data_IF_684951863408
#
_entry.id   IF_684951863408
#
_cell.length_a   1.000
_cell.length_b   1.000
_cell.length_c   1.000
_cell.angle_alpha   90.00
_cell.angle_beta   90.00
_cell.angle_gamma   90.00
#
_symmetry.space_group_name_H-M   'P 1'
#
loop_
_entity.id
_entity.type
_entity.pdbx_description
1 polymer ?
#
# COMPACT_ATOMS: atom_id res chain seq x y z
N UNK A 1 39.71 -8.61 6.21
CA UNK A 1 39.53 -10.36 5.08
C UNK A 1 39.03 -11.21 6.20
N UNK A 2 39.94 -11.67 6.73
CA UNK A 2 39.87 -12.97 7.68
C UNK A 2 38.73 -12.71 9.04
N UNK A 3 38.26 -11.86 9.72
CA UNK A 3 37.12 -11.21 10.11
C UNK A 3 35.94 -11.17 9.43
N UNK A 4 35.77 -10.39 8.06
CA UNK A 4 34.44 -10.53 7.27
C UNK A 4 34.76 -11.74 6.67
N UNK A 5 35.44 -12.61 6.22
CA UNK A 5 35.38 -13.49 5.86
C UNK A 5 34.52 -14.87 6.97
N UNK A 6 34.85 -14.49 7.93
CA UNK A 6 34.32 -15.65 9.52
C UNK A 6 32.87 -14.83 9.69
N UNK A 7 32.52 -13.61 9.43
CA UNK A 7 31.85 -13.24 9.95
C UNK A 7 30.31 -13.15 8.54
N UNK A 8 30.81 -14.36 7.18
CA UNK A 8 29.58 -14.92 6.12
C UNK A 8 29.88 -13.61 5.06
N UNK A 9 30.67 -13.01 5.24
CA UNK A 9 31.27 -11.80 3.99
C UNK A 9 31.98 -12.96 2.75
N UNK A 10 31.17 -13.25 2.10
CA UNK A 10 31.85 -13.60 0.73
C UNK A 10 33.09 -12.76 -0.65
N UNK A 11 32.74 -11.49 -0.28
CA UNK A 11 33.83 -10.31 -0.48
C UNK A 11 34.12 -9.47 0.10
N UNK A 12 35.20 -9.31 1.22
CA UNK A 12 35.99 -8.36 1.83
C UNK A 12 36.11 -7.37 1.33
N UNK A 13 36.74 -7.15 -0.03
CA UNK A 13 37.02 -5.66 -0.60
C UNK A 13 35.75 -4.82 -1.01
N UNK A 14 34.42 -5.50 -1.66
CA UNK A 14 33.58 -4.61 -1.58
C UNK A 14 32.73 -4.45 -0.07
N UNK A 15 32.81 -4.86 0.85
CA UNK A 15 32.47 -4.40 2.06
C UNK A 15 33.50 -3.15 2.22
N UNK A 16 35.07 -3.74 2.41
CA UNK A 16 35.68 -2.51 2.67
C UNK A 16 35.29 -1.24 1.66
N UNK A 17 34.97 -1.44 0.40
CA UNK A 17 34.72 -0.51 -0.24
C UNK A 17 33.21 0.42 -0.09
N UNK A 18 32.25 -0.62 0.43
CA UNK A 18 31.04 -0.20 1.30
C UNK A 18 31.22 0.99 2.29
N UNK A 19 32.14 0.45 3.39
CA UNK A 19 32.87 1.01 4.29
C UNK A 19 33.95 2.45 4.15
N UNK A 20 34.49 2.15 3.34
CA UNK A 20 35.17 3.38 2.79
C UNK A 20 34.67 4.89 2.36
N UNK A 21 33.46 4.44 1.18
CA UNK A 21 32.32 4.94 0.71
C UNK A 21 31.60 5.90 1.58
N UNK A 22 30.92 5.05 3.07
CA UNK A 22 30.15 5.64 3.80
C UNK A 22 31.20 6.34 4.45
N UNK A 23 32.44 5.89 5.57
CA UNK A 23 33.36 7.00 5.85
C UNK A 23 33.71 8.34 5.31
N UNK A 24 33.63 8.58 3.91
CA UNK A 24 33.84 9.41 3.10
C UNK A 24 32.93 10.17 2.91
N UNK A 25 31.33 9.52 3.00
CA UNK A 25 30.19 10.54 2.83
C UNK A 25 30.29 11.25 4.54
N UNK A 26 30.26 10.30 5.17
CA UNK A 26 30.33 11.06 7.09
C UNK A 26 31.37 11.37 7.31
N UNK A 27 32.34 12.23 6.48
CA UNK A 27 33.67 12.29 6.93
C UNK A 27 33.58 13.88 7.26
N UNK A 28 32.31 15.10 6.90
CA UNK A 28 31.85 16.06 6.96
C UNK A 28 30.99 16.47 8.49
N UNK A 29 30.41 15.57 8.85
CA UNK A 29 29.51 15.25 10.28
C UNK A 29 30.58 15.90 11.51
N UNK A 30 29.76 15.90 12.50
CA UNK A 30 30.39 16.18 13.37
C UNK A 30 30.87 15.26 14.38
N UNK A 31 31.69 15.66 15.16
CA UNK A 31 32.82 14.37 16.08
C UNK A 31 31.34 13.33 16.35
N UNK A 32 31.01 13.76 17.31
CA UNK A 32 29.30 13.00 17.88
C UNK A 32 28.97 11.94 16.75
N UNK A 33 28.04 12.54 15.61
CA UNK A 33 27.75 11.75 14.58
C UNK A 33 28.98 10.58 14.03
N UNK A 34 29.81 10.88 14.16
CA UNK A 34 30.98 10.07 13.52
C UNK A 34 31.56 8.77 14.94
N UNK A 35 31.59 9.01 16.12
CA UNK A 35 31.93 8.64 16.85
C UNK A 35 30.46 7.51 16.97
N UNK A 36 29.21 7.58 17.23
CA UNK A 36 28.15 7.04 17.12
C UNK A 36 28.01 5.76 15.66
N UNK A 37 28.34 6.31 14.51
CA UNK A 37 28.67 5.58 13.17
C UNK A 37 30.01 4.45 13.67
N UNK A 38 30.64 4.86 14.04
CA UNK A 38 32.42 3.89 14.82
C UNK A 38 31.57 2.43 15.67
N UNK A 39 30.42 3.63 16.45
CA UNK A 39 29.99 2.40 17.54
C UNK A 39 29.09 1.67 16.89
N UNK A 40 28.15 2.03 16.20
CA UNK A 40 26.96 0.99 15.32
C UNK A 40 27.51 0.24 14.35
N UNK A 41 28.63 0.73 13.66
CA UNK A 41 29.10 -0.06 12.46
C UNK A 41 29.65 -1.69 12.98
N UNK A 42 30.48 -2.25 13.73
CA UNK A 42 30.87 -3.62 14.23
C UNK A 42 29.54 -4.19 14.62
N UNK A 43 28.40 -4.25 15.70
CA UNK A 43 27.68 -5.18 15.60
C UNK A 43 26.85 -5.08 14.56
N UNK A 44 26.39 -3.90 13.65
CA UNK A 44 25.53 -3.99 12.29
C UNK A 44 26.46 -4.95 11.55
N UNK A 45 27.63 -5.05 11.28
CA UNK A 45 28.27 -5.86 10.40
C UNK A 45 28.35 -7.30 10.82
N UNK A 46 28.35 -7.69 11.84
CA UNK A 46 27.92 -8.86 12.43
C UNK A 46 26.86 -9.36 12.37
N UNK A 47 25.83 -8.78 12.65
CA UNK A 47 24.35 -9.25 12.35
C UNK A 47 24.22 -9.22 11.07
N UNK A 48 24.46 -8.47 10.39
CA UNK A 48 24.40 -8.40 8.64
C UNK A 48 25.18 -10.03 7.86
N UNK A 49 26.18 -10.12 8.38
CA UNK A 49 26.67 -11.29 8.05
C UNK A 49 26.20 -12.37 8.00
N UNK A 50 25.45 -12.82 9.21
CA UNK A 50 24.14 -13.84 9.55
C UNK A 50 23.07 -13.90 8.46
N UNK A 51 23.06 -13.15 7.85
CA UNK A 51 21.80 -12.88 6.83
C UNK A 51 22.22 -13.49 5.37
N UNK A 52 21.05 -13.92 4.59
CA UNK A 52 20.61 -14.85 3.26
C UNK A 52 21.74 -14.28 2.77
N UNK A 53 21.98 -13.07 2.33
CA UNK A 53 22.68 -11.91 1.55
C UNK A 53 23.11 -10.87 2.12
N UNK A 54 24.45 -10.88 2.93
CA UNK A 54 24.84 -10.30 3.51
C UNK A 54 25.53 -9.18 3.03
N UNK A 55 26.24 -8.89 1.46
CA UNK A 55 26.58 -8.10 0.69
C UNK A 55 25.21 -7.17 0.45
N UNK A 56 24.20 -7.92 0.03
CA UNK A 56 22.96 -6.53 -0.21
C UNK A 56 22.46 -6.12 0.80
N UNK A 57 22.78 -6.53 1.96
CA UNK A 57 21.71 -6.18 3.10
C UNK A 57 23.03 -4.96 3.39
N UNK A 58 24.06 -5.51 3.57
CA UNK A 58 25.24 -3.79 4.10
C UNK A 58 25.02 -2.54 2.85
N UNK A 59 24.76 -3.14 1.81
CA UNK A 59 24.98 -1.72 0.69
C UNK A 59 23.62 -0.96 0.98
N UNK A 60 22.29 -1.76 1.20
CA UNK A 60 21.21 -1.21 1.88
C UNK A 60 21.01 -0.61 3.12
N UNK A 61 21.72 -0.92 4.10
CA UNK A 61 22.39 -0.76 5.47
C UNK A 61 22.70 0.58 5.21
N UNK A 62 23.90 0.80 4.21
CA UNK A 62 24.66 2.11 4.28
C UNK A 62 24.04 2.98 3.55
N UNK A 63 23.20 2.81 2.75
CA UNK A 63 22.41 3.63 1.91
C UNK A 63 21.53 4.19 3.54
N UNK A 64 20.94 3.73 4.26
CA UNK A 64 20.28 3.93 5.06
C UNK A 64 20.63 4.90 5.95
N UNK A 65 22.38 4.84 6.34
CA UNK A 65 22.99 5.05 7.36
C UNK A 65 23.40 6.46 6.44
N UNK A 66 23.58 7.09 5.12
CA UNK A 66 23.44 8.17 4.46
C UNK A 66 22.57 8.81 4.67
N UNK A 67 21.19 8.53 4.15
CA UNK A 67 20.13 9.45 4.42
C UNK A 67 19.60 9.61 5.82
N UNK A 68 20.21 9.22 6.85
CA UNK A 68 19.49 9.41 8.13
C UNK A 68 20.94 9.94 9.13
N UNK A 69 22.08 9.90 8.32
CA UNK A 69 23.46 10.59 8.73
C UNK A 69 23.76 12.10 9.53
N UNK A 70 22.87 13.05 9.30
CA UNK A 70 22.19 14.27 9.38
C UNK A 70 21.53 14.29 10.63
N UNK A 71 20.65 13.20 11.36
CA UNK A 71 19.94 12.75 12.24
C UNK A 71 20.56 11.87 13.60
N UNK A 72 20.85 12.62 14.08
CA UNK A 72 21.83 11.31 14.82
C UNK A 72 20.92 10.99 16.00
N UNK A 73 20.01 11.43 16.03
CA UNK A 73 19.13 10.53 17.06
C UNK A 73 18.62 8.78 16.61
N UNK A 74 18.76 9.15 15.54
CA UNK A 74 18.49 7.74 14.63
C UNK A 74 19.60 6.91 15.03
N UNK A 75 20.70 7.71 14.53
CA UNK A 75 22.18 6.55 14.92
C UNK A 75 21.98 6.33 16.52
N UNK A 76 21.91 7.10 16.88
CA UNK A 76 21.93 6.44 18.55
C UNK A 76 20.68 5.72 19.42
N UNK A 77 19.56 6.04 18.77
CA UNK A 77 18.47 5.25 18.48
C UNK A 77 18.99 3.48 18.48
N UNK A 78 19.82 3.36 17.21
CA UNK A 78 19.93 1.96 16.96
C UNK A 78 21.15 1.48 17.67
N UNK A 79 22.23 2.37 18.26
CA UNK A 79 23.02 2.20 18.89
C UNK A 79 22.57 1.85 21.01
N UNK A 80 21.63 2.32 21.14
CA UNK A 80 21.24 2.45 21.97
C UNK A 80 19.83 0.69 22.37
N UNK A 81 19.54 0.43 21.50
CA UNK A 81 18.68 -0.72 21.31
C UNK A 81 19.10 -1.50 20.05
N UNK A 82 19.67 -2.79 20.76
CA UNK A 82 20.36 -4.02 19.92
C UNK A 82 18.94 -4.59 19.22
N UNK A 83 18.02 -4.63 20.15
CA UNK A 83 16.71 -5.28 19.32
C UNK A 83 16.55 -4.90 18.27
N UNK A 84 16.78 -3.68 18.14
CA UNK A 84 16.14 -2.24 17.41
C UNK A 84 16.82 -2.76 15.79
N UNK A 85 18.16 -2.48 15.83
CA UNK A 85 19.15 -2.92 15.06
C UNK A 85 19.01 -3.82 14.34
N UNK A 86 18.76 -5.31 15.18
CA UNK A 86 18.25 -6.70 14.65
C UNK A 86 17.59 -6.90 13.90
N UNK A 87 16.10 -6.01 14.39
CA UNK A 87 14.85 -5.69 13.25
C UNK A 87 15.02 -4.81 12.07
N UNK A 88 15.62 -4.27 12.15
CA UNK A 88 16.23 -3.41 10.94
C UNK A 88 16.83 -3.99 10.00
N UNK A 89 18.17 -4.83 10.42
CA UNK A 89 18.92 -5.62 9.30
C UNK A 89 17.86 -6.98 8.84
N UNK A 90 17.06 -7.36 9.58
CA UNK A 90 16.56 -8.64 8.73
C UNK A 90 15.00 -8.06 7.98
N UNK A 91 14.73 -6.78 8.28
CA UNK A 91 13.90 -6.06 7.82
C UNK A 91 14.58 -5.15 6.02
N UNK A 92 15.68 -5.24 6.13
CA UNK A 92 16.96 -4.66 4.53
C UNK A 92 17.32 -5.82 4.22
N UNK A 93 17.52 -6.67 4.87
CA UNK A 93 17.70 -8.36 4.08
C UNK A 93 16.64 -8.99 3.02
N UNK A 94 15.04 -8.59 3.71
CA UNK A 94 14.37 -9.18 3.60
C UNK A 94 14.16 -8.59 1.67
N UNK A 95 14.12 -7.56 1.61
CA UNK A 95 13.88 -7.03 0.02
C UNK A 95 14.18 -5.58 -0.36
N UNK A 96 14.81 -5.28 -1.05
CA UNK A 96 14.91 -3.84 -1.62
C UNK A 96 13.93 -2.85 -1.56
N UNK A 97 12.76 -3.29 -1.91
CA UNK A 97 11.49 -2.36 -1.47
C UNK A 97 11.87 -1.92 0.15
N UNK A 98 11.48 -3.20 0.76
CA UNK A 98 11.53 -2.84 2.48
C UNK A 98 12.58 -2.02 3.12
N UNK A 99 13.79 -2.09 2.26
CA UNK A 99 15.28 -0.99 2.44
C UNK A 99 14.63 0.56 1.78
N UNK A 100 13.88 0.37 0.53
CA UNK A 100 13.79 2.01 0.24
C UNK A 100 12.06 2.71 0.95
N UNK A 101 11.13 1.53 1.26
CA UNK A 101 10.39 2.28 2.24
C UNK A 101 11.18 2.83 3.56
N UNK A 102 11.91 1.97 4.57
CA UNK A 102 12.47 2.59 5.66
C UNK A 102 13.81 3.75 5.41
N UNK A 103 14.56 3.48 4.08
CA UNK A 103 15.07 4.97 4.17
C UNK A 103 14.34 5.94 3.32
N UNK A 104 13.43 6.20 2.62
CA UNK A 104 12.30 7.06 2.39
C UNK A 104 11.90 7.86 3.78
N UNK A 105 11.79 7.37 4.69
CA UNK A 105 10.61 7.06 5.55
C UNK A 105 11.20 7.07 6.70
N UNK A 106 12.65 7.48 6.89
CA UNK A 106 13.36 7.62 8.27
C UNK A 106 12.70 7.45 9.84
N UNK A 107 11.26 8.11 10.09
CA UNK A 107 10.49 7.67 11.21
C UNK A 107 9.87 6.52 11.68
N UNK A 108 9.89 5.63 10.90
CA UNK A 108 9.43 4.36 10.90
C UNK A 108 10.70 3.76 11.73
N UNK A 109 11.66 3.82 11.83
CA UNK A 109 12.99 3.79 13.51
C UNK A 109 12.07 3.52 14.53
N UNK A 110 11.21 4.73 14.60
CA UNK A 110 10.61 4.71 16.19
C UNK A 110 9.83 3.42 16.29
N UNK A 111 9.06 2.64 15.05
CA UNK A 111 8.16 1.61 15.66
C UNK A 111 9.49 0.49 15.48
N UNK A 112 10.42 0.63 15.68
CA UNK A 112 11.72 -0.74 15.96
C UNK A 112 12.03 -0.55 17.10
N UNK A 113 11.67 0.53 17.99
CA UNK A 113 12.31 0.87 19.94
C UNK A 113 11.49 -0.22 20.61
N UNK A 114 10.16 -0.72 20.16
CA UNK A 114 8.96 -1.34 20.56
C UNK A 114 8.99 -2.99 19.98
N UNK A 115 9.65 -3.74 19.86
CA UNK A 115 9.28 -5.68 19.11
C UNK A 115 8.17 -5.66 19.45
N UNK A 116 7.54 -5.60 20.81
CA UNK A 116 6.35 -6.07 21.09
C UNK A 116 5.52 -5.51 20.01
N UNK A 117 5.06 -3.88 20.20
CA UNK A 117 4.15 -3.31 19.18
C UNK A 117 3.89 -3.77 17.93
N UNK A 118 5.41 -4.03 17.81
CA UNK A 118 5.67 -4.70 15.67
C UNK A 118 5.39 -5.86 15.87
N UNK A 119 4.81 -6.45 16.54
CA UNK A 119 4.52 -7.87 16.49
C UNK A 119 3.09 -8.29 16.80
N UNK A 120 2.43 -7.57 17.60
CA UNK A 120 1.12 -7.38 17.66
C UNK A 120 0.22 -7.55 16.31
N UNK A 121 -0.83 -8.60 16.21
CA UNK A 121 -1.81 -8.33 15.21
C UNK A 121 -2.49 -6.92 15.36
N UNK A 122 -2.72 -6.73 14.24
CA UNK A 122 -3.70 -5.70 14.11
C UNK A 122 -5.09 -5.44 14.79
N UNK A 123 -5.35 -5.01 14.96
CA UNK A 123 -7.11 -4.56 15.79
C UNK A 123 -7.31 -3.15 14.66
N UNK A 124 -7.80 -3.87 13.70
CA UNK A 124 -8.49 -2.57 12.76
C UNK A 124 -9.91 -2.19 13.20
N UNK A 125 -10.31 -2.03 13.93
CA UNK A 125 -11.34 -1.44 14.81
C UNK A 125 -10.53 0.35 15.63
N UNK A 126 -9.54 -0.51 16.59
CA UNK A 126 -9.08 0.36 17.19
C UNK A 126 -8.00 1.11 16.58
N UNK A 127 -7.41 0.82 15.70
CA UNK A 127 -6.66 1.25 14.88
C UNK A 127 -7.24 2.32 13.65
N UNK A 128 -8.47 1.97 13.15
CA UNK A 128 -9.51 3.06 12.66
C UNK A 128 -10.23 4.35 13.46
N UNK A 129 -10.44 3.50 14.51
CA UNK A 129 -10.70 4.69 15.83
C UNK A 129 -9.45 5.94 16.12
N UNK A 130 -8.36 5.18 15.82
CA UNK A 130 -6.79 6.16 16.44
C UNK A 130 -6.74 7.13 15.50
N UNK A 131 -7.06 6.68 14.17
CA UNK A 131 -6.99 7.19 12.53
C UNK A 131 -7.82 8.46 12.75
N UNK A 132 -8.71 7.83 13.02
CA UNK A 132 -10.24 8.85 13.33
C UNK A 132 -9.48 10.23 13.83
N UNK A 133 -9.43 9.90 15.22
CA UNK A 133 -9.15 10.72 16.12
C UNK A 133 -7.97 11.41 15.74
N UNK A 134 -6.51 11.01 15.25
CA UNK A 134 -5.81 11.87 14.78
C UNK A 134 -6.18 13.09 13.44
N UNK A 135 -6.97 12.26 13.28
CA UNK A 135 -7.53 13.40 11.49
C UNK A 135 -8.21 14.33 12.33
N UNK A 136 -9.31 14.32 13.25
CA UNK A 136 -10.21 15.52 13.71
C UNK A 136 -9.33 16.11 14.71
N UNK A 137 -7.90 15.95 14.96
CA UNK A 137 -7.15 16.94 15.61
C UNK A 137 -6.46 17.78 14.72
N UNK A 138 -6.70 17.84 13.56
CA UNK A 138 -6.31 18.44 12.61
C UNK A 138 -7.82 18.94 11.12
N UNK A 139 -8.82 19.69 12.11
CA UNK A 139 -9.86 20.53 11.38
C UNK A 139 -9.47 21.54 10.52
N UNK A 140 -9.90 21.57 9.53
CA UNK A 140 -9.44 22.61 8.09
C UNK A 140 -8.04 22.50 7.92
N UNK A 141 -7.25 21.83 8.08
CA UNK A 141 -5.88 21.40 7.60
C UNK A 141 -5.78 20.36 6.87
N UNK A 142 -6.48 20.23 5.65
CA UNK A 142 -6.62 19.14 4.67
C UNK A 142 -5.48 18.39 4.09
N UNK A 143 -3.77 19.37 4.29
CA UNK A 143 -2.20 18.56 4.33
C UNK A 143 -2.08 17.75 5.14
N UNK A 144 -2.29 18.34 6.53
CA UNK A 144 -1.94 17.77 7.95
C UNK A 144 -2.73 16.30 7.97
N UNK A 145 -3.97 16.49 7.32
CA UNK A 145 -5.14 15.36 7.26
C UNK A 145 -4.31 13.81 6.12
N UNK A 146 -4.06 14.45 4.85
CA UNK A 146 -3.60 13.71 3.85
C UNK A 146 -2.09 13.04 4.16
N UNK A 147 -1.10 14.16 5.15
CA UNK A 147 -0.32 13.17 5.76
C UNK A 147 0.31 12.55 7.11
N UNK A 148 -1.27 12.56 7.51
CA UNK A 148 -1.66 11.23 8.95
C UNK A 148 -2.19 10.12 7.96
N UNK A 149 -2.95 10.61 7.05
CA UNK A 149 -3.29 9.33 6.49
C UNK A 149 -2.33 8.46 5.29
N UNK A 150 -0.78 8.89 4.88
CA UNK A 150 0.03 8.69 4.47
C UNK A 150 0.95 7.96 5.88
N UNK A 151 1.13 8.74 6.68
CA UNK A 151 1.98 8.20 8.16
C UNK A 151 1.68 6.66 8.91
N UNK A 152 0.41 6.88 8.92
CA UNK A 152 -0.56 5.88 9.02
C UNK A 152 -0.68 4.37 8.30
N UNK A 153 -0.51 4.31 7.14
CA UNK A 153 -0.32 3.66 5.94
C UNK A 153 1.05 3.17 6.09
N UNK A 154 1.96 3.90 6.38
CA UNK A 154 3.31 3.58 6.20
C UNK A 154 3.98 2.83 7.17
N UNK A 155 3.20 3.38 8.51
CA UNK A 155 3.52 2.37 10.01
C UNK A 155 2.84 1.13 9.97
N UNK A 156 1.60 1.30 10.03
CA UNK A 156 0.54 -0.15 9.31
C UNK A 156 1.73 -1.10 8.53
N UNK A 157 1.79 -0.82 7.09
CA UNK A 157 2.97 -1.46 6.05
C UNK A 157 4.31 -2.08 6.96
N UNK A 158 5.15 -1.01 7.90
CA UNK A 158 6.08 -1.27 8.56
C UNK A 158 6.14 -2.97 9.14
N UNK A 159 4.60 -2.85 10.01
CA UNK A 159 4.26 -3.91 11.04
C UNK A 159 3.95 -4.78 10.44
N UNK A 160 3.20 -4.99 8.91
CA UNK A 160 2.71 -6.12 8.42
C UNK A 160 4.16 -6.62 8.00
N UNK A 161 4.85 -6.07 7.49
CA UNK A 161 5.95 -6.42 6.88
C UNK A 161 6.95 -7.16 7.89
N UNK A 162 7.13 -6.45 9.07
CA UNK A 162 7.80 -7.32 10.68
C UNK A 162 6.84 -8.63 10.05
N UNK A 163 5.90 -8.86 10.91
CA UNK A 163 5.37 -9.51 10.66
C UNK A 163 5.49 -10.59 9.43
N UNK A 164 5.33 -10.65 8.56
CA UNK A 164 5.48 -11.33 7.32
C UNK A 164 6.83 -12.16 7.21
N UNK A 165 7.90 -10.87 7.27
CA UNK A 165 9.15 -11.49 7.61
C UNK A 165 9.93 -12.35 8.67
N UNK A 166 8.75 -12.19 9.36
CA UNK A 166 8.90 -13.14 10.85
C UNK A 166 8.30 -14.78 10.92
N UNK A 167 7.64 -14.53 9.72
CA UNK A 167 6.37 -15.68 9.60
C UNK A 167 5.74 -15.93 10.11
N UNK A 168 4.95 -15.04 10.79
CA UNK A 168 4.05 -14.91 11.71
C UNK A 168 2.42 -14.49 10.74
N UNK A 169 2.64 -14.15 9.62
CA UNK A 169 1.77 -14.31 8.44
C UNK A 169 1.48 -15.15 7.79
N UNK A 170 0.69 -15.73 6.94
CA UNK A 170 0.48 -16.67 6.01
C UNK A 170 -0.03 -15.59 4.76
N UNK A 171 0.05 -15.70 3.87
CA UNK A 171 0.26 -14.99 2.41
C UNK A 171 -1.34 -14.39 2.67
N UNK A 172 -2.36 -15.22 2.66
CA UNK A 172 -3.64 -14.58 2.88
C UNK A 172 -4.18 -14.01 4.23
N UNK A 173 -3.77 -13.74 5.04
CA UNK A 173 -3.88 -13.32 6.23
C UNK A 173 -3.00 -11.89 6.01
N UNK A 174 -1.54 -11.60 5.22
CA UNK A 174 -1.09 -10.40 5.33
C UNK A 174 -2.15 -9.88 3.94
N UNK A 175 -2.30 -10.37 2.89
CA UNK A 175 -3.25 -9.67 1.93
C UNK A 175 -4.76 -9.45 2.12
N UNK A 176 -5.32 -10.14 3.32
CA UNK A 176 -6.55 -9.68 4.54
C UNK A 176 -6.36 -7.97 5.13
N UNK A 177 -4.94 -8.38 5.52
CA UNK A 177 -4.93 -6.92 6.69
C UNK A 177 -4.33 -6.05 5.28
N UNK A 178 -3.46 -6.08 4.43
CA UNK A 178 -3.40 -5.17 3.64
C UNK A 178 -4.70 -4.32 2.99
N UNK A 179 -5.35 -5.23 2.88
CA UNK A 179 -7.04 -5.10 2.35
C UNK A 179 -7.74 -4.13 3.37
N UNK A 180 -7.93 -5.17 4.66
CA UNK A 180 -8.42 -4.17 5.80
C UNK A 180 -7.82 -2.31 5.83
N UNK A 181 -6.56 -2.87 5.70
CA UNK A 181 -5.65 -1.16 5.94
C UNK A 181 -6.22 -0.16 4.82
N UNK A 182 -6.54 -0.63 3.52
CA UNK A 182 -6.80 0.01 2.20
C UNK A 182 -8.42 0.59 2.77
N UNK A 183 -9.13 -0.43 3.33
CA UNK A 183 -10.82 -0.28 3.45
C UNK A 183 -10.57 0.85 4.67
N UNK A 184 -9.73 0.77 5.11
CA UNK A 184 -9.90 1.45 6.68
C UNK A 184 -9.43 3.40 6.23
N UNK A 185 -8.33 3.64 5.69
CA UNK A 185 -8.15 4.97 5.06
C UNK A 185 -9.05 5.35 3.27
N UNK A 186 -9.66 4.37 2.90
CA UNK A 186 -10.36 4.98 2.27
C UNK A 186 -12.21 5.42 2.99
N UNK A 187 -12.30 4.95 3.59
CA UNK A 187 -13.46 5.33 4.56
C UNK A 187 -13.34 6.74 4.89
N UNK A 188 -12.24 6.96 6.19
CA UNK A 188 -11.65 8.28 6.56
C UNK A 188 -11.72 9.02 5.37
N UNK A 189 -11.02 8.98 4.15
CA UNK A 189 -10.32 9.78 2.91
C UNK A 189 -12.56 9.99 1.99
N UNK A 190 -13.23 9.68 2.93
CA UNK A 190 -14.36 9.41 2.02
C UNK A 190 -14.80 10.57 3.06
N UNK A 191 -14.79 10.10 4.45
CA UNK A 191 -15.54 10.97 5.20
C UNK A 191 -15.25 12.59 4.79
N UNK A 192 -13.40 12.86 5.10
CA UNK A 192 -12.83 13.60 5.09
C UNK A 192 -13.52 14.88 3.96
N UNK A 193 -13.16 13.82 2.68
CA UNK A 193 -13.34 14.76 1.42
C UNK A 193 -15.20 14.98 1.22
N UNK A 194 -15.92 14.69 1.95
CA UNK A 194 -17.59 14.91 1.93
C UNK A 194 -17.64 15.93 2.53
N UNK A 195 -16.50 15.91 4.06
CA UNK A 195 -16.80 17.49 5.01
C UNK A 195 -16.04 18.70 4.49
N UNK A 196 -15.20 18.19 3.69
CA UNK A 196 -14.51 19.17 3.06
C UNK A 196 -15.35 19.92 1.82
N UNK A 197 -16.65 19.39 1.24
CA UNK A 197 -16.84 19.61 0.11
C UNK A 197 -17.87 20.32 0.37
N UNK A 198 -17.75 21.88 -0.36
CA UNK A 198 -18.56 23.10 0.19
C UNK A 198 -19.84 23.13 -0.95
N UNK A 199 -20.22 22.33 -1.84
CA UNK A 199 -21.45 21.66 -2.55
C UNK A 199 -21.69 20.76 -1.92
N UNK A 200 -21.65 20.26 -1.33
CA UNK A 200 -22.12 19.22 -0.60
C UNK A 200 -23.83 19.42 0.04
N UNK A 201 -25.01 18.83 -0.45
CA UNK A 201 -26.25 19.08 -0.09
C UNK A 201 -26.95 18.41 1.32
N UNK A 202 -26.17 17.80 1.26
CA UNK A 202 -26.50 16.99 2.76
C UNK A 202 -25.45 16.58 4.31
N UNK A 203 -25.99 16.31 5.28
CA UNK A 203 -25.04 15.56 6.21
C UNK A 203 -23.75 14.74 6.08
N UNK A 204 -24.59 13.52 5.60
CA UNK A 204 -23.67 12.42 5.01
C UNK A 204 -24.14 11.71 3.24
N UNK A 205 -23.27 11.46 2.73
CA UNK A 205 -23.35 10.92 1.15
C UNK A 205 -24.33 10.03 1.34
N UNK A 206 -24.87 9.85 -0.05
CA UNK A 206 -25.53 8.62 -0.44
C UNK A 206 -24.69 8.44 -1.34
N UNK A 207 -23.15 7.82 -1.17
CA UNK A 207 -22.19 7.64 -1.90
C UNK A 207 -22.11 5.89 -1.84
N UNK A 208 -20.99 5.23 -2.04
CA UNK A 208 -19.96 4.00 -2.35
C UNK A 208 -19.23 3.96 -3.05
N UNK A 209 -17.95 3.01 -2.39
CA UNK A 209 -16.87 3.14 -2.95
C UNK A 209 -16.80 1.53 -3.32
N UNK A 210 -16.37 1.19 -4.38
CA UNK A 210 -16.81 -0.82 -4.48
C UNK A 210 -15.14 -0.99 -5.17
N UNK A 211 -14.61 -1.61 -4.19
CA UNK A 211 -13.67 -2.31 -4.79
C UNK A 211 -13.41 -3.29 -6.26
N UNK A 212 -12.21 -3.03 -6.70
CA UNK A 212 -12.51 -4.28 -7.88
C UNK A 212 -11.36 -5.15 -8.06
N UNK A 213 -10.72 -5.95 -8.57
CA UNK A 213 -9.36 -6.41 -9.14
C UNK A 213 -8.90 -6.56 -7.66
N UNK A 214 -7.53 -6.56 -7.23
CA UNK A 214 -6.67 -6.79 -5.99
C UNK A 214 -7.56 -6.72 -4.79
N UNK A 215 -7.77 -5.13 -4.73
CA UNK A 215 -8.83 -4.84 -3.26
C UNK A 215 -10.08 -6.04 -3.11
N UNK A 216 -10.46 -5.85 -4.28
CA UNK A 216 -12.11 -6.45 -3.98
C UNK A 216 -11.79 -8.19 -4.02
N UNK A 217 -10.97 -8.70 -4.51
CA UNK A 217 -10.68 -9.98 -4.11
C UNK A 217 -9.67 -10.24 -2.72
N UNK A 218 -9.46 -9.37 -1.91
CA UNK A 218 -8.71 -8.90 -0.78
C UNK A 218 -7.21 -10.13 -0.96
N UNK A 219 -6.24 -9.82 -2.04
CA UNK A 219 -5.29 -9.85 -2.73
C UNK A 219 -4.39 -9.45 -2.88
N UNK A 220 -4.31 -8.01 -1.98
CA UNK A 220 -3.48 -6.70 -2.38
C UNK A 220 -2.46 -7.13 -1.15
N UNK A 221 -0.96 -6.72 -2.68
CA UNK A 221 -0.08 -6.93 -1.68
C UNK A 221 0.80 -5.58 -1.76
N UNK A 222 1.88 -4.93 -1.20
CA UNK A 222 2.57 -4.06 -0.40
C UNK A 222 2.65 -2.88 -1.67
N UNK A 223 2.86 -2.84 -2.96
CA UNK A 223 2.88 -2.28 -4.16
C UNK A 223 1.52 -2.10 -4.87
N UNK A 224 0.52 -2.31 -3.97
CA UNK A 224 -0.69 -2.29 -4.96
C UNK A 224 -1.72 -1.27 -5.35
N UNK A 225 -1.98 -1.03 -6.59
CA UNK A 225 -2.98 -0.16 -6.44
C UNK A 225 -4.41 -0.71 -6.46
N UNK A 226 -5.55 0.76 -6.27
CA UNK A 226 -6.46 0.28 -5.77
C UNK A 226 -7.82 0.63 -7.12
N UNK A 227 -8.47 -0.77 -7.79
CA UNK A 227 -9.23 -0.24 -8.82
C UNK A 227 -10.38 0.19 -8.00
N UNK A 228 -11.30 1.01 -7.90
CA UNK A 228 -11.95 1.67 -7.79
C UNK A 228 -13.13 2.07 -8.77
N UNK A 229 -14.55 1.56 -8.17
CA UNK A 229 -15.95 2.27 -9.14
C UNK A 229 -17.10 2.94 -7.60
N UNK A 230 -17.37 4.22 -8.28
CA UNK A 230 -18.16 4.70 -7.48
C UNK A 230 -19.60 4.82 -8.09
N UNK A 231 -20.30 4.58 -6.72
CA UNK A 231 -21.84 4.51 -7.02
C UNK A 231 -22.45 5.69 -6.36
N UNK A 232 -23.78 5.91 -6.52
CA UNK A 232 -24.82 6.89 -5.69
C UNK A 232 -25.89 6.76 -6.13
N UNK A 233 -26.62 7.14 -4.78
CA UNK A 233 -28.35 6.56 -5.14
C UNK A 233 -29.03 7.93 -4.34
N UNK A 234 -29.33 8.63 -5.58
CA UNK A 234 -29.57 10.37 -4.50
C UNK A 234 -30.47 10.73 -6.05
N UNK A 235 -31.90 11.28 -5.20
CA UNK A 235 -32.84 12.25 -6.33
C UNK A 235 -32.23 13.25 -6.75
N UNK A 236 -31.70 14.31 -5.49
CA UNK A 236 -30.90 15.74 -6.02
C UNK A 236 -30.27 16.18 -7.72
N UNK A 237 -31.14 16.71 -8.30
CA UNK A 237 -30.83 16.58 -9.70
C UNK A 237 -29.20 17.01 -10.00
N UNK A 238 -28.44 18.16 -8.89
CA UNK A 238 -26.87 17.79 -8.88
C UNK A 238 -26.20 16.89 -8.85
N UNK A 239 -26.68 16.10 -7.78
CA UNK A 239 -26.21 14.56 -7.28
C UNK A 239 -24.88 13.98 -8.19
N UNK A 240 -25.43 13.72 -9.81
CA UNK A 240 -24.17 13.50 -10.34
C UNK A 240 -23.01 14.27 -10.03
N UNK A 241 -23.03 15.97 -10.11
CA UNK A 241 -21.99 16.93 -10.61
C UNK A 241 -21.15 16.73 -8.91
N UNK A 242 -21.95 16.43 -7.79
CA UNK A 242 -21.47 16.43 -6.72
C UNK A 242 -20.36 15.66 -6.35
N UNK A 243 -21.23 14.17 -6.55
CA UNK A 243 -20.61 13.33 -6.43
C UNK A 243 -19.39 12.57 -7.11
N UNK A 244 -19.31 13.25 -8.71
CA UNK A 244 -17.88 13.34 -9.48
C UNK A 244 -17.29 14.06 -8.92
N UNK A 245 -17.74 15.73 -8.31
CA UNK A 245 -16.68 16.04 -7.25
C UNK A 245 -16.05 15.58 -6.10
N UNK A 246 -16.65 14.79 -5.36
CA UNK A 246 -16.01 14.39 -4.53
C UNK A 246 -15.61 13.42 -4.88
N UNK A 247 -15.72 12.32 -5.99
CA UNK A 247 -14.85 11.11 -6.24
C UNK A 247 -13.88 11.53 -6.68
N UNK A 248 -13.42 13.05 -7.56
CA UNK A 248 -12.18 13.60 -8.15
C UNK A 248 -11.54 13.88 -6.90
N UNK A 249 -12.10 14.54 -5.71
CA UNK A 249 -11.36 14.68 -4.42
C UNK A 249 -10.64 13.43 -3.80
N UNK A 250 -11.69 12.39 -3.56
CA UNK A 250 -10.79 11.21 -3.09
C UNK A 250 -9.70 10.52 -4.09
N UNK A 251 -9.94 11.04 -5.22
CA UNK A 251 -8.78 10.62 -6.14
C UNK A 251 -7.65 11.51 -5.75
N UNK A 252 -7.61 12.66 -5.86
CA UNK A 252 -6.88 13.55 -5.34
C UNK A 252 -6.09 13.18 -4.11
N UNK A 253 -6.88 12.90 -3.28
CA UNK A 253 -6.31 12.80 -1.76
C UNK A 253 -5.73 11.40 -2.22
N UNK A 254 -5.79 10.18 -2.72
CA UNK A 254 -5.03 9.05 -2.53
C UNK A 254 -3.82 9.21 -3.61
N UNK A 255 -4.08 9.88 -4.60
CA UNK A 255 -2.75 9.71 -5.72
C UNK A 255 -1.33 10.98 -5.62
N UNK A 256 -2.43 11.84 -5.14
CA UNK A 256 -1.37 13.30 -4.85
C UNK A 256 0.29 13.23 -4.05
N UNK A 257 1.14 13.52 -4.21
CA UNK A 257 2.65 13.49 -3.73
C UNK A 257 2.61 14.45 -2.70
N UNK A 258 2.81 14.29 -1.41
CA UNK A 258 3.19 15.13 -0.22
C UNK A 258 5.01 15.34 0.15
N UNK A 259 4.98 15.49 1.29
CA UNK A 259 6.24 15.28 1.90
C UNK A 259 6.54 13.87 2.48
N UNK A 260 5.02 13.09 2.84
CA UNK A 260 4.64 11.96 3.30
C UNK A 260 4.96 11.00 2.42
N UNK A 261 4.90 11.55 1.12
CA UNK A 261 4.72 10.43 0.34
C UNK A 261 3.50 10.93 -0.43
N UNK A 262 2.78 9.18 -1.09
CA UNK A 262 1.34 8.75 -2.02
C UNK A 262 0.88 8.17 -0.88
N UNK A 263 -0.74 7.76 -0.86
CA UNK A 263 -1.00 7.11 -0.27
C UNK A 263 -2.00 5.97 -1.16
N UNK A 264 -2.12 5.79 -2.00
CA UNK A 264 -2.43 4.85 -3.50
C UNK A 264 -2.35 4.95 -4.69
N UNK A 265 -1.94 4.53 -5.65
CA UNK A 265 -2.33 5.02 -6.77
C UNK A 265 -3.62 4.53 -7.16
N UNK A 266 -4.20 4.51 -7.79
CA UNK A 266 -5.66 4.43 -8.21
C UNK A 266 -6.03 3.78 -9.91
N UNK A 267 -6.67 2.86 -9.74
CA UNK A 267 -7.14 2.41 -11.34
C UNK A 267 -9.04 2.50 -11.27
N UNK A 268 -9.41 3.50 -12.04
CA UNK A 268 -10.88 4.03 -11.88
C UNK A 268 -11.03 3.50 -13.98
N UNK A 269 -10.54 2.76 -14.35
CA UNK A 269 -10.95 1.90 -15.78
C UNK A 269 -11.96 0.91 -15.73
N UNK A 270 -12.11 0.38 -14.92
CA UNK A 270 -13.46 -0.88 -14.92
C UNK A 270 -14.54 -0.23 -14.05
N UNK A 271 -14.89 1.35 -14.39
CA UNK A 271 -16.70 1.50 -14.79
C UNK A 271 -16.86 1.41 -15.40
N UNK A 272 -18.26 1.57 -15.63
CA UNK A 272 -18.67 1.39 -16.84
C UNK A 272 -18.28 2.55 -18.24
N UNK A 273 -18.41 2.08 -19.08
CA UNK A 273 -17.86 2.94 -20.80
C UNK A 273 -16.39 3.13 -20.45
N UNK A 274 -15.71 2.33 -19.25
CA UNK A 274 -14.37 2.61 -18.95
C UNK A 274 -13.74 4.31 -18.88
N UNK A 275 -12.66 4.41 -19.52
CA UNK A 275 -12.12 6.23 -19.33
C UNK A 275 -12.75 6.54 -20.21
N UNK A 276 -14.23 6.58 -20.84
CA UNK A 276 -14.85 7.08 -21.86
C UNK A 276 -16.49 7.45 -21.06
N UNK A 277 -16.35 6.27 -20.20
CA UNK A 277 -17.69 6.53 -18.82
C UNK A 277 -17.68 7.99 -17.62
N UNK A 278 -18.63 7.96 -17.25
CA UNK A 278 -19.00 9.05 -16.30
C UNK A 278 -17.92 8.59 -15.09
N UNK A 279 -17.29 9.39 -14.48
CA UNK A 279 -16.63 9.28 -13.46
C UNK A 279 -17.28 8.11 -12.30
N UNK A 280 -18.73 8.34 -12.02
CA UNK A 280 -19.65 8.12 -10.86
C UNK A 280 -20.49 7.39 -11.81
N UNK A 281 -21.25 6.53 -11.24
CA UNK A 281 -22.33 5.86 -11.70
C UNK A 281 -24.02 5.77 -10.70
N UNK A 282 -24.76 6.57 -11.08
CA UNK A 282 -26.26 6.03 -10.19
C UNK A 282 -26.61 4.41 -9.84
N UNK A 283 -26.68 4.07 -9.33
CA UNK A 283 -26.82 2.64 -8.49
C UNK A 283 -28.11 1.61 -9.83
N UNK A 284 -28.94 2.33 -10.43
CA UNK A 284 -29.75 2.47 -11.49
C UNK A 284 -28.98 2.15 -12.49
N UNK A 285 -28.26 3.05 -13.24
CA UNK A 285 -27.71 3.07 -14.49
C UNK A 285 -26.14 2.11 -13.93
N UNK A 286 -26.11 1.96 -13.47
CA UNK A 286 -24.99 0.82 -13.32
C UNK A 286 -25.40 -0.53 -13.65
N UNK A 287 -26.91 -0.46 -12.99
CA UNK A 287 -27.61 -2.02 -13.19
C UNK A 287 -28.54 -1.75 -14.24
N UNK A 288 -28.58 -1.09 -15.29
CA UNK A 288 -28.78 -0.79 -16.19
C UNK A 288 -27.43 -1.78 -17.01
N UNK A 289 -26.57 -0.97 -16.67
CA UNK A 289 -25.58 -0.96 -17.52
C UNK A 289 -24.67 -2.76 -17.55
N UNK A 290 -24.57 -3.22 -16.36
CA UNK A 290 -24.12 -4.85 -15.98
C UNK A 290 -24.96 -5.63 -16.45
N UNK A 291 -26.21 -5.42 -16.62
CA UNK A 291 -27.61 -6.18 -17.35
C UNK A 291 -27.67 -6.34 -19.06
N UNK A 292 -27.44 -4.84 -19.59
CA UNK A 292 -27.99 -5.07 -20.76
C UNK A 292 -26.75 -4.58 -21.61
N UNK A 293 -25.56 -4.18 -21.26
CA UNK A 293 -24.46 -3.45 -22.03
C UNK A 293 -23.32 -4.41 -21.54
N UNK A 294 -22.77 -4.93 -20.84
CA UNK A 294 -21.70 -4.82 -20.13
C UNK A 294 -21.04 -6.50 -20.58
N UNK A 295 -19.53 -6.69 -21.31
CA UNK A 295 -19.21 -7.87 -21.60
C UNK A 295 -18.58 -8.70 -21.04
N UNK A 296 -18.72 -10.48 -21.72
CA UNK A 296 -18.36 -11.11 -20.17
C UNK A 296 -17.26 -10.89 -19.67
N UNK A 297 -16.28 -10.34 -19.97
CA UNK A 297 -15.20 -10.07 -19.42
C UNK A 297 -15.30 -8.96 -18.19
N UNK A 298 -15.94 -8.12 -18.12
CA UNK A 298 -16.21 -7.09 -17.62
C UNK A 298 -17.30 -7.83 -15.93
N UNK A 299 -18.19 -9.00 -16.51
CA UNK A 299 -18.62 -9.58 -15.43
C UNK A 299 -17.92 -10.52 -14.87
N UNK A 300 -16.03 -10.89 -15.30
CA UNK A 300 -15.56 -11.91 -15.05
C UNK A 300 -14.61 -10.32 -13.87
N UNK A 301 -14.10 -9.80 -14.79
CA UNK A 301 -13.53 -8.40 -13.32
C UNK A 301 -15.32 -7.96 -11.80
N UNK A 302 -16.33 -7.88 -12.18
CA UNK A 302 -17.26 -8.23 -10.94
C UNK A 302 -17.47 -9.33 -10.34
N UNK A 303 -16.91 -10.45 -10.93
CA UNK A 303 -17.05 -11.61 -10.07
C UNK A 303 -16.15 -11.24 -8.38
N UNK A 304 -15.01 -10.15 -8.87
CA UNK A 304 -13.90 -9.77 -8.34
C UNK A 304 -14.32 -8.76 -7.18
N UNK A 305 -15.63 -8.33 -7.63
CA UNK A 305 -15.76 -6.57 -7.19
C UNK A 305 -16.46 -6.74 -5.98
N UNK A 306 -15.98 -5.96 -4.91
CA UNK A 306 -16.85 -6.07 -3.48
C UNK A 306 -17.37 -3.95 -3.06
N UNK A 307 -17.98 -4.38 -2.05
CA UNK A 307 -18.78 -3.09 -1.46
C UNK A 307 -17.24 -2.93 -0.44
N UNK A 308 -16.48 -1.70 -0.54
CA UNK A 308 -15.38 -1.28 0.63
C UNK A 308 -15.68 -0.29 1.34
N UNK A 309 -16.46 0.53 1.32
CA UNK A 309 -16.98 1.69 1.79
C UNK A 309 -18.13 2.55 1.38
N UNK A 310 -18.89 3.16 2.13
CA UNK A 310 -19.23 4.36 1.94
C UNK A 310 -21.25 4.06 2.39
N UNK A 311 -22.49 4.45 1.82
CA UNK A 311 -23.54 4.45 2.15
C UNK A 311 -23.60 2.28 2.35
N UNK A 312 -24.25 2.00 3.48
CA UNK A 312 -24.33 0.79 3.53
C UNK A 312 -25.66 0.13 2.69
N UNK A 313 -26.78 0.59 2.45
CA UNK A 313 -27.75 0.41 1.10
C UNK A 313 -27.54 0.45 0.18
N UNK A 314 -26.16 1.14 -0.32
CA UNK A 314 -26.14 1.31 -1.65
C UNK A 314 -24.86 -0.19 -1.88
N UNK A 315 -24.21 -0.36 -0.63
CA UNK A 315 -23.43 -1.69 -0.84
C UNK A 315 -24.52 -2.77 -0.50
N UNK A 316 -25.25 -2.55 -0.53
CA UNK A 316 -26.68 -4.42 -0.16
C UNK A 316 -27.15 -4.02 -1.55
N UNK A 317 -27.56 -3.22 -2.20
CA UNK A 317 -27.77 -2.78 -3.42
C UNK A 317 -26.85 -3.65 -4.55
N UNK A 318 -25.58 -3.14 -4.19
CA UNK A 318 -24.83 -3.40 -5.35
C UNK A 318 -24.44 -4.88 -5.64
N UNK A 319 -24.07 -5.77 -3.84
CA UNK A 319 -23.93 -6.93 -3.75
C UNK A 319 -25.36 -7.75 -3.98
N UNK A 320 -26.79 -7.40 -4.48
CA UNK A 320 -27.50 -7.95 -4.54
C UNK A 320 -27.80 -8.19 -6.16
N UNK A 321 -27.19 -7.11 -6.87
CA UNK A 321 -26.96 -6.79 -8.70
C UNK A 321 -25.71 -8.06 -8.85
N UNK A 322 -24.37 -7.21 -8.02
CA UNK A 322 -23.60 -8.89 -8.65
C UNK A 322 -24.01 -9.90 -8.66
N UNK A 323 -24.62 -10.46 -7.44
CA UNK A 323 -25.04 -11.91 -7.14
C UNK A 323 -25.84 -12.33 -8.65
N UNK A 324 -26.97 -10.89 -8.26
CA UNK A 324 -27.71 -11.45 -10.10
C UNK A 324 -27.17 -11.43 -10.97
N UNK A 325 -26.57 -10.66 -11.36
CA UNK A 325 -25.16 -10.82 -12.90
C UNK A 325 -24.27 -11.89 -12.89
N UNK A 326 -23.81 -12.88 -11.64
CA UNK A 326 -23.48 -13.64 -11.71
C UNK A 326 -23.78 -15.26 -11.79
N UNK A 327 -24.82 -14.64 -11.38
CA UNK A 327 -25.80 -16.46 -11.46
C UNK A 327 -26.94 -16.10 -12.93
N UNK A 328 -26.47 -15.30 -13.65
CA UNK A 328 -27.59 -15.27 -14.84
C UNK A 328 -27.31 -16.63 -16.25
N UNK A 329 -27.86 -16.92 -16.18
CA UNK A 329 -27.82 -18.15 -17.01
C UNK A 329 -27.53 -18.05 -18.18
N UNK A 330 -25.86 -18.77 -18.45
CA UNK A 330 -25.08 -18.55 -20.13
C UNK A 330 -25.37 -19.35 -20.34
N UNK A 331 -24.77 -19.47 -22.34
CA UNK A 331 -24.55 -20.75 -22.84
C UNK A 331 -23.02 -21.18 -22.44
N UNK A 332 -22.76 -22.72 -22.09
CA UNK A 332 -21.26 -23.10 -21.24
C UNK A 332 -19.94 -22.46 -22.09
N UNK A 333 -20.17 -23.31 -23.75
CA UNK A 333 -19.54 -23.01 -24.30
C UNK A 333 -19.27 -21.85 -25.48
N UNK A 334 -20.36 -20.85 -25.69
CA UNK A 334 -19.88 -19.84 -25.64
C UNK A 334 -19.48 -18.67 -24.53
N UNK A 335 -19.37 -18.88 -23.53
CA UNK A 335 -18.85 -18.32 -22.04
C UNK A 335 -17.68 -19.14 -22.22
N UNK A 336 -17.26 -20.05 -22.50
CA UNK A 336 -15.75 -20.57 -22.22
C UNK A 336 -14.63 -20.35 -23.73
N UNK A 337 -15.71 -19.98 -24.58
CA UNK A 337 -14.99 -19.33 -25.94
C UNK A 337 -14.08 -17.97 -25.49
N UNK A 338 -15.12 -17.32 -24.88
CA UNK A 338 -15.08 -15.63 -24.88
C UNK A 338 -14.18 -14.89 -24.11
N UNK A 339 -14.11 -16.42 -22.34
CA UNK A 339 -12.57 -16.38 -21.26
C UNK A 339 -11.71 -16.83 -22.47
N UNK A 340 -11.34 -17.65 -23.02
CA UNK A 340 -10.52 -17.94 -23.48
C UNK A 340 -9.63 -17.20 -24.51
N UNK A 341 -10.44 -16.66 -25.59
CA UNK A 341 -9.77 -15.70 -26.41
C UNK A 341 -9.31 -13.92 -25.93
N UNK A 342 -10.28 -13.92 -24.56
CA UNK A 342 -10.08 -12.72 -23.64
C UNK A 342 -8.44 -12.87 -22.94
N UNK A 343 -8.32 -14.47 -22.90
CA UNK A 343 -7.34 -14.81 -21.77
C UNK A 343 -5.55 -14.78 -23.43
N UNK A 344 -5.77 -14.82 -23.70
CA UNK A 344 -5.17 -15.20 -25.13
C UNK A 344 -4.84 -13.29 -25.54
N UNK A 345 -5.89 -12.71 -25.72
CA UNK A 345 -5.52 -11.65 -25.94
C UNK A 345 -4.91 -10.63 -25.03
N UNK A 346 -5.01 -10.83 -23.56
CA UNK A 346 -4.28 -10.37 -22.06
C UNK A 346 -2.89 -10.50 -22.49
N UNK A 347 -2.52 -12.51 -22.77
CA UNK A 347 -1.19 -12.79 -22.99
C UNK A 347 -0.10 -12.01 -24.08
N UNK A 348 -1.02 -12.10 -25.14
CA UNK A 348 -0.51 -11.50 -26.66
C UNK A 348 0.17 -10.16 -26.28
N UNK A 349 -1.06 -9.15 -25.51
CA UNK A 349 -0.78 -7.77 -24.60
C UNK A 349 0.70 -7.43 -24.12
N UNK A 350 0.78 -8.62 -23.08
CA UNK A 350 2.43 -8.53 -22.30
C UNK A 350 2.69 -9.97 -23.07
N UNK A 351 3.74 -9.64 -23.68
CA UNK A 351 5.12 -10.71 -24.29
C UNK A 351 6.03 -10.97 -23.27
N UNK A 352 6.22 -12.02 -22.55
CA UNK A 352 7.46 -12.21 -21.90
C UNK A 352 8.42 -12.73 -22.32
N UNK A 353 9.71 -11.51 -22.69
CA UNK A 353 10.76 -11.74 -23.80
C UNK A 353 11.90 -12.05 -22.55
N UNK A 354 11.53 -12.56 -21.49
CA UNK A 354 12.68 -13.12 -20.77
C UNK A 354 12.79 -14.70 -21.16
N UNK A 355 14.05 -15.68 -20.18
CA UNK A 355 14.10 -16.37 -20.28
C UNK A 355 13.78 -17.77 -19.22
N UNK A 356 12.80 -16.72 -18.36
CA UNK A 356 12.18 -16.80 -17.00
C UNK A 356 10.74 -17.06 -17.60
N UNK A 357 9.84 -17.66 -16.23
CA UNK A 357 8.69 -17.70 -16.04
C UNK A 357 8.03 -16.38 -15.15
N UNK A 358 6.97 -16.08 -15.81
CA UNK A 358 6.22 -15.28 -15.64
C UNK A 358 5.30 -15.48 -14.86
N UNK A 359 5.08 -15.10 -13.58
CA UNK A 359 4.61 -15.79 -12.42
C UNK A 359 3.20 -14.75 -12.52
N UNK A 360 2.74 -13.79 -13.42
CA UNK A 360 1.58 -13.25 -13.89
C UNK A 360 0.96 -13.24 -15.02
N UNK A 361 1.83 -13.51 -16.23
CA UNK A 361 1.58 -13.01 -17.56
C UNK A 361 1.69 -14.43 -17.71
N UNK A 362 2.49 -15.55 -17.14
CA UNK A 362 2.71 -17.30 -18.05
C UNK A 362 1.89 -17.56 -17.39
#
# INVERSE_FOLDING_TARGET
HALLDNAGYSDPDKVLATLDSLRQHTARLAESTQQRLNMLLPPALEIIGGQPDPQATLERFAALLQAIARRSTYLALLGEYPAALRQLVRLLAASPWAASLITRQPQLLDELIAPQHLMQLPDWAQLGAQLHAELDAHPGDTEAQMDALRRFKQVQTLRLLAQDVAGRLSLEALSDNLSYLADTLLAETLARCWEGLKTRHRDSPLFAIIGYGKLGGKELGYASDLDLVFLYDDADERAQEIYARLAQRINTWLGTLTPAGMLYETDLRLRPDGASGLLVSSTEAFRNYQLNHAWTWEHQALSRARFVCGNVAIGASFEALRHQVLCMPRDAEKLREEVLAMREKMHAGHPNNSGLFDLKHD
#
